data_IF_055729198851
#
_entry.id   IF_055729198851
#
_cell.length_a   1.000
_cell.length_b   1.000
_cell.length_c   1.000
_cell.angle_alpha   90.00
_cell.angle_beta   90.00
_cell.angle_gamma   90.00
#
_symmetry.space_group_name_H-M   'P 1'
#
loop_
_entity.id
_entity.type
_entity.pdbx_description
1 polymer ?
#
# COMPACT_ATOMS: atom_id res chain seq x y z
N UNK A 1 12.67 -0.28 9.46
CA UNK A 1 13.40 -0.24 7.47
C UNK A 1 12.72 0.35 6.82
N UNK A 2 12.84 1.30 6.46
CA UNK A 2 12.20 2.11 5.43
C UNK A 2 11.67 0.91 3.96
N UNK A 3 10.75 0.88 3.30
CA UNK A 3 10.50 0.01 2.67
C UNK A 3 10.33 1.14 1.17
N UNK A 4 11.67 0.97 0.76
CA UNK A 4 12.33 1.65 -0.68
C UNK A 4 11.26 1.01 -1.32
N UNK A 5 10.50 1.25 -2.24
CA UNK A 5 9.68 0.55 -3.87
C UNK A 5 10.26 0.20 -4.70
N UNK A 6 10.55 -1.19 -4.74
CA UNK A 6 11.59 -1.83 -5.55
C UNK A 6 10.55 -3.04 -5.99
N UNK A 7 10.85 -2.41 -7.38
CA UNK A 7 10.59 -3.99 -8.08
C UNK A 7 11.69 -4.83 -8.17
N UNK A 8 12.69 -4.89 -7.90
CA UNK A 8 14.16 -5.60 -8.32
C UNK A 8 13.88 -6.94 -7.18
N UNK A 9 13.70 -8.06 -7.55
CA UNK A 9 13.93 -9.11 -7.23
C UNK A 9 14.74 -10.37 -7.34
N UNK A 10 15.31 -11.26 -6.61
CA UNK A 10 16.40 -12.38 -6.94
C UNK A 10 15.45 -13.01 -8.55
N UNK A 11 16.26 -13.39 -9.45
CA UNK A 11 16.38 -14.01 -10.82
C UNK A 11 15.24 -15.43 -10.32
N UNK A 12 15.77 -16.25 -9.67
CA UNK A 12 14.33 -17.22 -9.00
C UNK A 12 12.99 -16.71 -9.07
N UNK A 13 12.54 -15.38 -8.50
CA UNK A 13 11.18 -15.20 -8.78
C UNK A 13 10.63 -14.04 -10.08
N UNK A 14 11.36 -14.24 -11.03
CA UNK A 14 10.54 -13.14 -12.09
C UNK A 14 10.04 -13.73 -12.79
N UNK A 15 9.55 -15.45 -12.99
CA UNK A 15 8.68 -15.69 -13.44
C UNK A 15 7.22 -15.88 -12.78
N UNK A 16 7.33 -16.15 -11.27
CA UNK A 16 6.59 -16.02 -10.55
C UNK A 16 5.74 -14.82 -10.10
N UNK A 17 6.60 -13.68 -9.94
CA UNK A 17 6.25 -12.38 -9.44
C UNK A 17 5.39 -11.79 -10.79
N UNK A 18 5.40 -12.44 -12.73
CA UNK A 18 5.05 -11.89 -13.16
C UNK A 18 3.25 -12.56 -13.33
N UNK A 19 3.46 -13.78 -12.99
CA UNK A 19 2.14 -14.58 -12.66
C UNK A 19 1.27 -13.60 -11.91
N UNK A 20 1.95 -13.51 -10.62
CA UNK A 20 0.83 -12.82 -9.29
C UNK A 20 0.98 -11.38 -9.94
N UNK A 21 1.71 -10.28 -10.67
CA UNK A 21 1.62 -9.36 -11.29
C UNK A 21 0.35 -9.37 -12.01
N UNK A 22 0.28 -10.34 -13.37
CA UNK A 22 -1.13 -10.33 -14.11
C UNK A 22 -2.06 -10.71 -13.68
N UNK A 23 -2.32 -11.78 -12.28
CA UNK A 23 -3.32 -11.84 -11.55
C UNK A 23 -3.84 -10.53 -10.90
N UNK A 24 -3.24 -9.66 -9.81
CA UNK A 24 -3.29 -8.94 -9.48
C UNK A 24 -4.07 -7.92 -10.20
N UNK A 25 -3.28 -7.11 -11.57
CA UNK A 25 -3.48 -6.45 -12.12
C UNK A 25 -4.52 -6.33 -12.90
N UNK A 26 -5.17 -7.68 -13.76
CA UNK A 26 -6.41 -7.87 -14.02
C UNK A 26 -7.68 -7.81 -13.34
N UNK A 27 -7.35 -7.89 -12.47
CA UNK A 27 -8.05 -7.82 -11.05
C UNK A 27 -8.49 -6.38 -10.80
N UNK A 28 -7.26 -5.88 -10.71
CA UNK A 28 -7.63 -4.34 -10.57
C UNK A 28 -8.10 -3.58 -11.51
N UNK A 29 -7.45 -3.66 -12.47
CA UNK A 29 -8.36 -3.03 -13.98
C UNK A 29 -9.79 -3.48 -13.81
N UNK A 30 -10.31 -4.40 -13.54
CA UNK A 30 -11.65 -5.14 -13.50
C UNK A 30 -12.57 -4.40 -12.72
N UNK A 31 -11.84 -4.15 -11.33
CA UNK A 31 -12.96 -4.39 -10.19
C UNK A 31 -12.45 -3.36 -8.73
N UNK A 32 -10.94 -2.67 -8.99
CA UNK A 32 -10.74 -1.72 -8.30
C UNK A 32 -10.44 -0.09 -8.99
N UNK A 33 -8.40 -0.07 -9.19
CA UNK A 33 -8.09 0.88 -9.47
C UNK A 33 -6.46 0.71 -10.03
N UNK A 34 -5.73 1.71 -10.35
CA UNK A 34 -3.90 1.73 -10.68
C UNK A 34 -3.29 1.87 -9.74
N UNK A 35 -3.72 2.34 -8.79
CA UNK A 35 -2.96 2.88 -7.49
C UNK A 35 -2.97 1.28 -6.90
N UNK A 36 -4.06 0.49 -6.76
CA UNK A 36 -4.04 -0.83 -5.96
C UNK A 36 -3.02 -1.58 -6.69
N UNK A 37 -3.47 -1.55 -8.35
CA UNK A 37 -2.27 -2.46 -9.25
C UNK A 37 -0.76 -2.48 -9.21
N UNK A 38 -0.23 -0.67 -8.98
CA UNK A 38 0.70 -0.66 -8.31
C UNK A 38 1.23 -1.02 -6.81
N UNK A 39 0.69 -1.03 -6.27
CA UNK A 39 0.72 -0.93 -4.56
C UNK A 39 0.99 -2.39 -4.49
N UNK A 40 0.32 -3.63 -5.00
CA UNK A 40 0.25 -4.81 -5.46
C UNK A 40 1.11 -5.27 -5.95
N UNK A 41 1.86 -4.69 -7.08
CA UNK A 41 3.57 -5.17 -7.30
C UNK A 41 4.35 -4.78 -6.85
N UNK A 42 4.30 -3.50 -5.69
CA UNK A 42 5.35 -3.54 -4.91
C UNK A 42 5.19 -4.40 -4.07
N UNK A 43 4.32 -4.84 -3.18
CA UNK A 43 3.84 -5.45 -2.33
C UNK A 43 4.22 -7.40 -2.39
N UNK A 44 4.20 -7.61 -3.83
CA UNK A 44 4.60 -9.08 -3.96
C UNK A 44 5.87 -8.45 -4.34
N UNK A 45 6.70 -7.49 -4.91
CA UNK A 45 8.27 -7.92 -5.18
C UNK A 45 8.81 -7.56 -4.00
N UNK A 46 8.12 -6.99 -2.74
CA UNK A 46 8.87 -7.15 -1.40
C UNK A 46 8.70 -8.51 -0.86
N UNK A 47 7.43 -9.54 -0.85
CA UNK A 47 7.37 -10.44 -0.46
C UNK A 47 8.38 -11.71 -1.07
N UNK A 48 9.09 -11.34 -2.65
CA UNK A 48 10.27 -12.35 -3.10
C UNK A 48 11.23 -11.91 -2.58
N UNK A 49 11.54 -10.95 -1.74
CA UNK A 49 12.83 -10.43 -1.40
C UNK A 49 12.90 -10.85 -0.01
N UNK A 50 12.09 -11.94 0.65
CA UNK A 50 11.54 -12.20 2.06
C UNK A 50 12.19 -13.18 1.80
N UNK A 51 13.35 -13.65 3.09
CA UNK A 51 13.86 -14.50 3.26
C UNK A 51 13.49 -16.19 4.50
N UNK A 52 12.63 -17.24 4.31
CA UNK A 52 12.16 -17.49 3.36
C UNK A 52 10.88 -16.84 2.92
N UNK A 53 10.95 -16.83 1.66
CA UNK A 53 9.81 -15.96 0.68
C UNK A 53 8.40 -16.59 1.41
N UNK A 54 7.53 -16.04 1.95
CA UNK A 54 6.18 -16.95 2.10
C UNK A 54 5.11 -17.46 0.43
N UNK A 55 5.50 -17.03 0.23
CA UNK A 55 5.03 -16.79 -1.52
C UNK A 55 5.92 -18.48 -2.28
N UNK A 56 6.11 -19.16 -1.78
CA UNK A 56 7.08 -20.07 -1.95
C UNK A 56 6.25 -21.65 -1.41
N UNK A 57 4.41 -20.86 -0.94
CA UNK A 57 3.97 -21.98 -0.46
C UNK A 57 2.59 -21.30 -0.31
N UNK A 58 2.03 -22.46 -1.46
CA UNK A 58 0.45 -22.43 -2.16
C UNK A 58 0.35 -21.88 -3.67
N UNK A 59 -0.42 -21.63 -4.10
CA UNK A 59 -1.19 -21.12 -5.16
C UNK A 59 -1.02 -19.65 -4.84
N UNK A 60 -0.94 -19.52 -6.41
CA UNK A 60 -0.85 -18.30 -6.77
C UNK A 60 -1.87 -17.19 -6.96
N UNK A 61 -3.03 -17.96 -7.02
CA UNK A 61 -4.23 -16.93 -6.59
C UNK A 61 -4.01 -16.73 -5.41
N UNK A 62 -4.25 -18.08 -4.56
CA UNK A 62 -4.25 -17.62 -2.98
C UNK A 62 -3.29 -16.50 -2.58
N UNK A 63 -2.00 -16.15 -3.13
CA UNK A 63 -1.14 -15.36 -2.55
C UNK A 63 -1.51 -13.64 -3.45
N UNK A 64 -2.23 -13.90 -4.70
CA UNK A 64 -2.83 -12.20 -5.43
C UNK A 64 -4.36 -11.84 -4.52
N UNK A 65 -5.03 -12.99 -4.17
CA UNK A 65 -6.06 -12.59 -3.28
C UNK A 65 -5.33 -12.13 -2.04
N UNK A 66 -4.20 -12.36 -1.24
CA UNK A 66 -3.88 -12.57 0.52
C UNK A 66 -3.31 -11.06 0.22
N UNK A 67 -2.71 -10.69 -0.99
CA UNK A 67 -1.72 -9.48 -1.18
C UNK A 67 -3.20 -8.15 -1.10
N UNK A 68 -4.12 -8.45 -2.57
CA UNK A 68 -5.43 -7.15 -2.25
C UNK A 68 -6.02 -6.83 -1.49
N UNK A 69 -6.68 -8.26 -0.25
CA UNK A 69 -6.83 -8.25 0.75
C UNK A 69 -6.08 -7.36 2.08
N UNK A 70 -4.93 -7.60 1.51
CA UNK A 70 -3.73 -6.87 2.35
C UNK A 70 -3.87 -5.21 2.56
N UNK A 71 -3.97 -4.80 1.60
CA UNK A 71 -3.58 -3.63 0.75
C UNK A 71 -5.08 -3.11 1.06
N UNK A 72 -6.57 -3.73 0.73
CA UNK A 72 -7.52 -3.43 1.23
C UNK A 72 -8.15 -3.09 2.74
N UNK A 73 -7.09 -3.86 3.36
CA UNK A 73 -7.21 -3.07 4.83
C UNK A 73 -6.65 -2.54 5.22
N UNK A 74 -5.64 -1.95 4.93
CA UNK A 74 -4.74 -0.57 4.81
C UNK A 74 -5.40 0.17 4.31
N UNK A 75 -6.34 -0.03 3.59
CA UNK A 75 -6.76 1.33 2.60
C UNK A 75 -8.66 1.75 2.81
N UNK A 76 -8.58 0.91 3.49
CA UNK A 76 -10.30 0.69 4.07
C UNK A 76 -11.70 0.42 3.09
N UNK A 77 -10.83 -0.48 2.36
CA UNK A 77 -11.49 -1.03 0.99
C UNK A 77 -13.41 -1.87 1.27
N UNK A 78 -13.19 -1.88 2.83
CA UNK A 78 -14.52 -2.43 2.59
C UNK A 78 -15.60 -1.52 3.35
N UNK A 79 -14.87 -0.39 3.65
CA UNK A 79 -15.77 1.07 3.59
C UNK A 79 -16.51 1.59 2.80
N UNK A 80 -17.57 1.42 2.97
CA UNK A 80 -18.74 2.29 2.27
C UNK A 80 -18.39 3.66 1.79
N UNK A 81 -17.68 4.50 2.45
CA UNK A 81 -17.67 5.58 2.53
C UNK A 81 -16.35 6.25 1.76
N UNK A 82 -15.37 5.29 1.38
CA UNK A 82 -14.30 5.18 0.46
C UNK A 82 -14.59 4.52 -1.04
N UNK A 83 -13.74 5.26 -1.86
CA UNK A 83 -13.98 4.80 -3.52
C UNK A 83 -12.19 4.26 -3.66
N UNK A 84 -12.39 3.37 -4.22
CA UNK A 84 -13.04 2.04 -4.90
C UNK A 84 -13.62 1.61 -2.98
N UNK A 85 -15.03 0.96 -2.87
CA UNK A 85 -15.38 0.22 -2.74
C UNK A 85 -15.44 -1.19 -2.99
N UNK A 86 -15.39 -2.87 -2.10
CA UNK A 86 -15.21 -3.63 -2.34
C UNK A 86 -15.46 -4.45 -0.91
N UNK A 87 -16.51 -5.18 -0.71
CA UNK A 87 -16.37 -6.15 0.41
C UNK A 87 -15.30 -6.98 0.59
N UNK A 88 -14.60 -7.88 1.52
CA UNK A 88 -13.50 -8.35 1.53
C UNK A 88 -14.26 -10.04 1.20
N UNK A 89 -15.41 -10.29 1.49
CA UNK A 89 -15.93 -11.80 1.15
C UNK A 89 -15.56 -11.86 -0.55
N UNK A 90 -16.49 -10.70 -1.02
CA UNK A 90 -16.48 -10.05 -2.59
C UNK A 90 -15.20 -10.73 -3.20
N UNK A 91 -14.01 -9.97 -2.53
CA UNK A 91 -12.82 -10.05 -2.81
C UNK A 91 -11.95 -11.19 -2.96
N UNK A 92 -12.52 -12.00 -2.26
CA UNK A 92 -12.35 -13.44 -2.24
C UNK A 92 -12.67 -14.39 -2.86
N UNK A 93 -14.12 -13.89 -3.02
CA UNK A 93 -15.27 -14.99 -4.15
C UNK A 93 -14.50 -14.90 -5.49
N UNK A 94 -14.30 -13.56 -6.07
CA UNK A 94 -13.77 -13.43 -7.69
C UNK A 94 -12.01 -14.65 -7.86
N UNK A 95 -11.68 -14.82 -6.98
CA UNK A 95 -9.89 -15.52 -6.64
C UNK A 95 -10.97 -17.14 -6.58
N UNK A 96 -11.95 -17.11 -6.32
CA UNK A 96 -12.73 -18.86 -5.93
C UNK A 96 -12.04 -19.21 -4.28
N UNK A 97 -11.75 -17.78 -3.25
CA UNK A 97 -11.12 -18.49 -1.93
C UNK A 97 -12.18 -18.45 -0.80
N UNK A 98 -11.91 -19.02 0.06
CA UNK A 98 -12.93 -19.10 1.21
C UNK A 98 -12.55 -17.75 2.04
N UNK A 99 -13.15 -16.28 2.30
CA UNK A 99 -12.84 -15.53 3.12
C UNK A 99 -11.97 -15.76 4.33
N UNK A 100 -12.28 -17.17 4.98
CA UNK A 100 -10.88 -17.02 6.30
C UNK A 100 -9.93 -17.92 5.84
N UNK A 101 -9.84 -17.94 4.56
CA UNK A 101 -8.55 -18.49 4.22
C UNK A 101 -7.66 -17.01 3.48
N UNK A 102 -8.67 -16.41 2.78
CA UNK A 102 -7.95 -14.83 2.43
C UNK A 102 -7.74 -13.95 3.49
N UNK A 103 -8.26 -13.96 4.46
CA UNK A 103 -7.85 -13.13 5.45
C UNK A 103 -6.93 -14.11 6.68
N UNK A 104 -6.79 -14.90 6.70
CA UNK A 104 -5.47 -15.75 6.61
C UNK A 104 -4.43 -15.63 6.46
N UNK A 105 -4.45 -15.91 5.20
CA UNK A 105 -2.95 -15.78 3.95
C UNK A 105 -2.90 -14.16 3.65
N UNK A 106 -3.48 -12.85 4.07
CA UNK A 106 -3.41 -11.93 4.59
C UNK A 106 -2.75 -11.05 5.06
N UNK A 107 -2.93 -11.84 6.61
CA UNK A 107 -1.94 -11.69 7.59
C UNK A 107 -0.50 -12.03 7.90
N UNK A 108 -0.68 -12.77 7.08
CA UNK A 108 0.82 -13.64 6.39
C UNK A 108 1.57 -12.26 5.76
N UNK A 109 0.65 -12.21 4.54
CA UNK A 109 1.15 -10.44 3.85
C UNK A 109 1.47 -9.61 5.04
N UNK A 110 0.60 -8.97 5.77
CA UNK A 110 1.05 -7.77 6.42
C UNK A 110 2.28 -7.99 7.36
N UNK A 111 2.24 -9.52 8.47
CA UNK A 111 3.34 -9.42 9.14
C UNK A 111 4.81 -9.49 8.06
N UNK A 112 4.77 -10.09 7.36
CA UNK A 112 5.81 -9.99 6.46
C UNK A 112 6.16 -9.01 5.83
N UNK A 113 5.47 -7.92 5.43
CA UNK A 113 5.71 -6.38 4.96
C UNK A 113 5.83 -5.15 5.79
N UNK A 114 5.65 -5.86 7.48
CA UNK A 114 5.16 -5.31 8.43
C UNK A 114 4.20 -4.09 8.42
N UNK A 115 3.26 -4.39 7.20
CA UNK A 115 2.34 -3.81 7.18
C UNK A 115 0.89 -2.96 8.31
N UNK A 116 1.22 -2.47 8.90
CA UNK A 116 -0.15 -1.38 9.95
C UNK A 116 -0.71 -0.55 9.06
N UNK A 117 -2.39 0.20 9.67
CA UNK A 117 -3.09 0.69 9.39
C UNK A 117 -2.46 2.31 9.66
N UNK A 118 -2.48 2.89 8.35
CA UNK A 118 -1.42 4.45 8.05
C UNK A 118 -0.47 4.63 7.80
N UNK A 119 0.12 3.42 7.74
CA UNK A 119 1.48 3.70 7.37
C UNK A 119 1.86 3.81 5.76
N UNK A 120 2.26 5.05 5.31
CA UNK A 120 2.35 5.79 4.02
C UNK A 120 2.72 5.07 3.22
N UNK A 121 4.10 3.53 3.43
CA UNK A 121 4.75 2.74 2.61
C UNK A 121 3.49 1.89 1.79
N UNK A 122 2.03 1.40 2.09
CA UNK A 122 1.02 0.61 2.11
C UNK A 122 -0.26 1.36 1.48
N UNK A 123 -0.41 2.61 1.96
CA UNK A 123 -1.66 3.56 1.42
C UNK A 123 -1.15 3.84 0.33
N UNK A 124 -2.67 4.14 -0.64
CA UNK A 124 -3.07 4.41 -1.69
C UNK A 124 -2.29 5.97 -2.12
N UNK A 125 -1.60 6.54 -3.25
CA UNK A 125 -1.29 7.97 -3.13
C UNK A 125 -2.55 8.94 -3.00
N UNK A 126 -3.65 8.57 -3.40
CA UNK A 126 -5.04 9.44 -3.01
C UNK A 126 -5.49 9.43 -1.54
N UNK A 127 -4.91 8.21 -1.06
CA UNK A 127 -5.22 8.67 0.60
C UNK A 127 -4.14 9.49 0.81
N UNK A 128 -3.01 9.31 0.97
CA UNK A 128 -2.18 10.26 1.70
C UNK A 128 -2.27 11.62 1.77
N UNK A 129 -3.01 12.52 0.81
CA UNK A 129 -3.50 13.54 1.02
C UNK A 129 -4.64 14.39 2.27
N UNK A 130 -5.72 13.29 1.85
CA UNK A 130 -6.64 13.15 2.88
C UNK A 130 -6.75 12.48 4.28
N UNK A 131 -5.73 11.83 4.77
CA UNK A 131 -5.45 10.85 5.59
C UNK A 131 -4.03 11.77 6.55
N UNK A 132 -4.63 12.33 7.35
CA UNK A 132 -3.90 13.25 8.43
C UNK A 132 -2.86 12.25 9.29
N UNK A 133 -3.57 11.10 9.48
CA UNK A 133 -2.89 9.83 10.75
C UNK A 133 -2.08 9.31 9.83
N UNK A 134 -2.18 9.24 8.81
CA UNK A 134 -0.63 8.93 7.75
C UNK A 134 0.76 9.97 7.94
N UNK A 135 0.21 11.00 8.23
CA UNK A 135 1.74 12.50 8.62
C UNK A 135 1.43 12.41 9.91
N UNK A 136 1.30 11.60 10.65
CA UNK A 136 1.64 12.07 12.17
C UNK A 136 2.89 11.53 12.71
N UNK A 137 3.94 11.83 13.69
CA UNK A 137 5.55 11.66 13.85
C UNK A 137 5.44 12.23 14.87
N UNK A 138 6.18 11.18 15.89
CA UNK A 138 6.81 11.82 16.71
C UNK A 138 8.03 12.89 16.95
N UNK A 139 8.43 13.77 17.42
CA UNK A 139 8.77 15.12 17.69
C UNK A 139 9.15 15.33 19.01
N UNK A 140 10.15 14.96 19.53
CA UNK A 140 10.68 15.47 20.97
C UNK A 140 9.93 14.93 21.92
N UNK A 141 9.32 13.52 21.62
CA UNK A 141 7.86 13.37 22.27
C UNK A 141 6.67 13.59 22.29
N UNK A 142 6.27 14.90 21.12
CA UNK A 142 5.21 15.02 20.95
C UNK A 142 4.87 14.73 19.54
N UNK A 143 3.71 14.13 19.96
CA UNK A 143 2.56 13.40 18.35
C UNK A 143 2.52 14.80 17.66
N UNK A 144 3.04 15.13 16.27
CA UNK A 144 2.65 16.12 15.66
C UNK A 144 2.52 15.61 14.17
N UNK A 145 1.64 16.65 13.21
CA UNK A 145 1.49 16.74 11.86
C UNK A 145 2.73 17.05 11.31
N UNK A 146 3.06 16.36 10.48
CA UNK A 146 4.56 16.27 9.73
C UNK A 146 4.50 17.15 8.74
N UNK A 147 2.93 17.60 7.50
CA UNK A 147 2.51 18.60 6.85
C UNK A 147 2.86 20.07 7.27
N UNK A 148 2.78 20.49 8.68
CA UNK A 148 2.43 21.35 9.39
C UNK A 148 4.15 21.82 9.89
N UNK A 149 5.66 21.26 10.03
CA UNK A 149 6.84 21.12 10.24
C UNK A 149 7.78 22.23 9.45
N UNK A 150 8.67 22.43 9.68
CA UNK A 150 9.40 23.52 8.32
C UNK A 150 9.79 21.91 7.91
N UNK A 151 10.12 22.61 6.33
CA UNK A 151 10.54 22.35 5.69
C UNK A 151 11.95 21.31 5.47
N UNK A 152 12.65 22.31 6.24
CA UNK A 152 14.05 21.19 6.69
C UNK A 152 13.64 20.05 7.82
N UNK A 153 12.67 20.03 8.31
CA UNK A 153 12.26 19.12 8.98
C UNK A 153 11.88 18.12 8.34
N UNK A 154 11.03 18.09 7.78
CA UNK A 154 10.32 17.66 6.44
C UNK A 154 11.20 16.50 5.92
N UNK A 155 11.94 16.94 5.39
CA UNK A 155 13.17 16.42 4.18
C UNK A 155 13.73 15.43 5.35
N UNK A 156 14.47 15.90 6.57
CA UNK A 156 14.74 15.04 7.75
C UNK A 156 13.64 13.80 7.74
N UNK A 157 12.38 14.11 8.12
CA UNK A 157 11.37 13.04 8.16
C UNK A 157 11.09 12.14 6.66
N UNK A 158 11.44 12.61 5.70
CA UNK A 158 11.59 11.61 4.29
C UNK A 158 12.57 10.91 4.83
N UNK A 159 13.49 11.23 4.97
CA UNK A 159 15.25 10.56 4.84
C UNK A 159 15.05 9.39 5.91
N UNK A 160 14.47 9.73 6.81
CA UNK A 160 13.95 8.67 7.74
C UNK A 160 13.18 8.02 7.59
N UNK A 161 12.05 7.97 6.21
CA UNK A 161 10.85 7.76 5.82
C UNK A 161 9.91 7.43 6.94
N UNK A 162 9.72 8.34 7.52
CA UNK A 162 8.53 8.84 8.54
C UNK A 162 7.47 9.55 7.57
N UNK A 163 7.51 10.16 6.68
CA UNK A 163 6.86 10.64 5.96
C UNK A 163 7.13 10.39 4.38
N UNK A 164 5.92 10.35 3.11
CA UNK A 164 6.18 9.93 1.94
C UNK A 164 6.79 10.73 1.39
N UNK A 165 6.78 11.80 1.36
CA UNK A 165 7.59 13.04 0.63
C UNK A 165 7.45 14.52 1.23
N UNK A 166 7.84 15.78 0.97
CA UNK A 166 7.86 16.61 1.90
C UNK A 166 6.48 17.29 0.92
N UNK A 167 6.00 18.06 2.07
CA UNK A 167 4.35 18.43 1.82
C UNK A 167 4.56 20.13 1.50
N UNK A 168 4.50 20.40 0.40
CA UNK A 168 4.17 21.91 -0.33
C UNK A 168 2.72 22.19 -0.15
N UNK A 169 2.51 22.82 0.69
CA UNK A 169 1.49 23.91 0.40
C UNK A 169 1.85 24.28 -0.73
N UNK A 170 0.26 24.66 -1.86
CA UNK A 170 0.16 25.51 -2.44
C UNK A 170 -0.06 26.81 -2.22
N UNK A 171 0.62 27.83 -2.38
CA UNK A 171 0.23 29.11 -1.52
C UNK A 171 -0.96 29.56 -2.75
N UNK A 172 -1.82 30.20 -2.28
CA UNK A 172 -2.93 30.91 -2.80
C UNK A 172 -2.12 32.29 -3.04
N UNK A 173 -2.16 31.56 -4.48
CA UNK A 173 -1.31 33.06 -5.36
C UNK A 173 -1.66 32.67 -6.80
N UNK A 174 -2.72 32.24 -7.36
CA UNK A 174 -2.80 31.96 -8.60
C UNK A 174 -5.00 32.21 -8.75
N UNK A 175 -4.86 32.97 -8.10
CA UNK A 175 -6.23 32.90 -8.45
C UNK A 175 -7.23 34.48 -9.37
N UNK A 176 -5.75 35.37 -9.06
CA UNK A 176 -6.11 36.69 -9.59
C UNK A 176 -5.02 36.49 -10.69
N UNK A 177 -5.07 36.00 -12.44
CA UNK A 177 -5.02 36.54 -13.46
C UNK A 177 -5.53 35.87 -14.20
N UNK A 178 -7.04 35.88 -14.41
CA UNK A 178 -8.27 35.47 -15.62
C UNK A 178 -9.28 36.47 -15.23
N UNK A 179 -9.25 37.52 -15.21
CA UNK A 179 -10.82 38.98 -15.30
C UNK A 179 -9.74 39.44 -16.72
#
# INVERSE_FOLDING_TARGET
MTTTKSMKVPKCWEGPLAALIALTDGFCDEHLDHEYAELARYAIAALCRKRPSPLTNGHSQTWACAVLYALGQVNFLSDRSTAPYMAMADLCGYFGIAPSTGGNKAKLVRTALSMHQFDHNWTLPSRLESSSLSWLIEVDGLIVDARQLPVDMQEVAVQKGLIPFVYKRISETQIETKL
#
